data_IF_742359254529
#
_entry.id   IF_742359254529
#
_cell.length_a   1.000
_cell.length_b   1.000
_cell.length_c   1.000
_cell.angle_alpha   90.00
_cell.angle_beta   90.00
_cell.angle_gamma   90.00
#
_symmetry.space_group_name_H-M   'P 1'
#
loop_
_entity.id
_entity.type
_entity.pdbx_description
1 polymer ?
#
# COMPACT_ATOMS: atom_id res chain seq x y z
N UNK A 1 -0.33 -20.22 19.45
CA UNK A 1 0.68 -18.89 20.01
C UNK A 1 1.19 -20.07 21.09
N UNK A 2 2.60 -19.02 21.13
CA UNK A 2 3.73 -19.59 21.88
C UNK A 2 3.45 -18.98 23.16
N UNK A 3 3.71 -19.64 24.45
CA UNK A 3 3.44 -19.05 25.88
C UNK A 3 4.12 -17.93 26.24
N UNK A 4 5.54 -17.89 25.53
CA UNK A 4 6.32 -16.66 25.49
C UNK A 4 5.64 -15.15 24.83
N UNK A 5 4.82 -15.45 23.77
CA UNK A 5 4.32 -14.54 23.01
C UNK A 5 3.05 -13.95 24.11
N UNK A 6 2.16 -14.68 24.74
CA UNK A 6 1.55 -14.10 25.63
C UNK A 6 1.69 -13.97 26.98
N UNK A 7 2.89 -14.30 27.51
CA UNK A 7 3.80 -13.44 28.93
C UNK A 7 4.01 -11.98 28.56
N UNK A 8 4.98 -12.09 27.45
CA UNK A 8 5.29 -10.59 26.69
C UNK A 8 3.76 -10.23 26.62
N UNK A 9 2.88 -10.18 25.87
CA UNK A 9 1.65 -9.27 25.62
C UNK A 9 1.17 -8.88 26.66
N UNK A 10 0.94 -10.34 27.94
CA UNK A 10 0.21 -9.69 29.58
C UNK A 10 1.08 -8.63 29.73
N UNK A 11 2.41 -8.55 30.11
CA UNK A 11 3.61 -7.60 30.47
C UNK A 11 3.39 -6.03 30.12
N UNK A 12 2.89 -6.18 28.61
CA UNK A 12 2.37 -4.95 27.94
C UNK A 12 0.92 -4.46 28.60
N UNK A 13 0.44 -5.32 28.75
CA UNK A 13 -1.20 -4.98 29.42
C UNK A 13 -0.84 -4.49 30.35
N UNK A 14 -0.18 -5.13 31.28
CA UNK A 14 0.07 -3.89 32.38
C UNK A 14 0.81 -3.38 32.59
N UNK A 15 1.64 -2.95 31.83
CA UNK A 15 2.35 -1.86 31.62
C UNK A 15 2.60 -1.42 30.54
N UNK A 16 1.62 -0.43 29.65
CA UNK A 16 1.41 0.02 28.17
C UNK A 16 3.04 0.51 27.65
N UNK A 17 3.55 1.35 28.88
CA UNK A 17 5.38 2.17 28.54
C UNK A 17 5.67 1.26 28.10
N UNK A 18 5.99 0.05 28.16
CA UNK A 18 6.96 -0.84 27.17
C UNK A 18 6.63 -1.15 26.12
N UNK A 19 5.54 -0.98 25.54
CA UNK A 19 5.31 -1.46 24.09
C UNK A 19 5.67 -0.97 23.11
N UNK A 20 6.27 -0.22 23.12
CA UNK A 20 7.11 0.57 21.74
C UNK A 20 8.35 0.02 22.30
N UNK A 21 9.50 0.21 23.44
CA UNK A 21 10.66 -0.49 23.39
C UNK A 21 10.92 -2.09 22.92
N UNK A 22 9.26 -3.29 23.80
CA UNK A 22 9.27 -4.23 23.48
C UNK A 22 9.22 -4.85 22.18
N UNK A 23 8.53 -3.69 21.28
CA UNK A 23 8.48 -4.04 20.17
C UNK A 23 9.37 -3.67 19.44
N UNK A 24 10.65 -3.11 19.66
CA UNK A 24 11.70 -2.76 18.77
C UNK A 24 12.39 -3.56 19.36
N UNK A 25 12.47 -4.38 20.51
CA UNK A 25 13.43 -5.83 20.57
C UNK A 25 13.04 -6.72 19.89
N UNK A 26 11.59 -6.79 19.92
CA UNK A 26 11.50 -7.92 18.87
C UNK A 26 12.18 -8.09 17.73
N UNK A 27 11.77 -6.62 17.13
CA UNK A 27 12.27 -6.01 15.68
C UNK A 27 13.54 -6.34 15.07
N UNK A 28 14.59 -5.97 16.05
CA UNK A 28 15.48 -5.82 15.84
C UNK A 28 16.07 -7.33 16.15
N UNK A 29 16.02 -7.95 16.92
CA UNK A 29 15.80 -9.38 16.31
C UNK A 29 15.30 -10.55 15.74
N UNK A 30 14.15 -9.94 14.80
CA UNK A 30 13.43 -11.20 13.87
C UNK A 30 12.89 -11.59 14.42
N UNK A 31 11.83 -11.87 15.54
CA UNK A 31 11.46 -12.53 16.99
C UNK A 31 9.78 -12.08 16.51
N UNK A 32 8.97 -12.91 16.54
CA UNK A 32 7.49 -12.98 16.94
C UNK A 32 6.58 -11.98 16.09
N UNK A 33 6.62 -12.18 14.92
CA UNK A 33 5.98 -10.96 13.89
C UNK A 33 4.82 -10.35 13.96
N UNK A 34 3.75 -11.27 14.32
CA UNK A 34 2.88 -11.75 15.19
C UNK A 34 2.41 -10.49 16.26
N UNK A 35 3.30 -10.95 17.28
CA UNK A 35 3.22 -10.24 18.54
C UNK A 35 3.22 -8.58 18.45
N UNK A 36 4.35 -8.90 17.19
CA UNK A 36 4.91 -7.07 16.85
C UNK A 36 3.10 -6.41 16.19
N UNK A 37 2.77 -6.88 15.37
CA UNK A 37 1.61 -6.33 14.80
C UNK A 37 0.57 -6.46 15.94
N UNK A 38 0.25 -7.01 16.49
CA UNK A 38 -0.53 -7.10 18.28
C UNK A 38 -0.02 -5.98 18.54
N UNK A 39 0.94 -5.41 19.42
CA UNK A 39 1.43 -4.28 19.91
C UNK A 39 1.33 -3.50 19.03
N UNK A 40 1.65 -3.09 17.68
CA UNK A 40 1.46 -2.48 16.68
C UNK A 40 0.00 -1.60 17.11
N UNK A 41 -0.79 -2.58 16.87
CA UNK A 41 -2.36 -2.42 16.32
C UNK A 41 -3.11 -1.66 17.91
N UNK A 42 -2.41 -2.15 19.32
CA UNK A 42 -3.21 -2.13 20.33
C UNK A 42 -2.58 -0.59 20.94
N UNK A 43 -0.94 -0.52 21.01
CA UNK A 43 -0.66 -0.08 21.74
C UNK A 43 0.43 1.01 21.35
N UNK A 44 0.67 1.10 20.28
CA UNK A 44 1.87 2.06 19.36
C UNK A 44 1.31 3.02 18.35
N UNK A 45 0.14 3.08 18.23
CA UNK A 45 -0.67 4.60 17.44
C UNK A 45 0.18 4.83 16.05
N UNK A 46 1.25 4.10 15.85
CA UNK A 46 2.15 4.84 14.97
C UNK A 46 2.58 3.91 13.38
N UNK A 47 1.59 2.95 12.99
CA UNK A 47 1.43 1.48 12.07
C UNK A 47 2.13 2.52 10.81
N UNK A 48 1.69 3.63 10.21
CA UNK A 48 1.83 3.83 9.20
C UNK A 48 3.45 3.92 9.15
N UNK A 49 4.14 4.57 10.03
CA UNK A 49 5.94 4.63 10.37
C UNK A 49 6.18 3.47 10.03
N UNK A 50 5.76 2.74 11.19
CA UNK A 50 6.37 1.41 11.26
C UNK A 50 6.59 0.21 10.19
N UNK A 51 5.36 0.12 9.55
CA UNK A 51 4.83 -0.67 8.32
C UNK A 51 5.67 -0.09 7.39
N UNK A 52 6.22 1.52 7.24
CA UNK A 52 6.72 1.78 6.22
C UNK A 52 8.30 1.47 6.41
N UNK A 53 8.91 1.47 7.82
CA UNK A 53 10.34 1.23 8.33
C UNK A 53 10.42 -0.62 7.78
N UNK A 54 9.52 -1.35 8.30
CA UNK A 54 8.85 -2.58 7.79
C UNK A 54 9.35 -3.27 6.46
N UNK A 55 8.48 -2.59 5.80
CA UNK A 55 8.47 -3.08 4.23
C UNK A 55 10.14 -2.43 3.55
N UNK A 56 10.72 -1.53 3.94
CA UNK A 56 11.88 -0.74 3.51
C UNK A 56 13.00 -2.39 3.95
N UNK A 57 13.16 -2.71 5.37
CA UNK A 57 14.24 -2.63 6.05
C UNK A 57 14.41 -4.55 5.78
N UNK A 58 12.84 -4.98 6.43
CA UNK A 58 12.72 -6.62 7.01
C UNK A 58 11.12 -7.32 6.64
N UNK A 59 10.88 -7.07 4.70
CA UNK A 59 10.02 -7.13 4.34
C UNK A 59 9.79 -8.94 4.14
N UNK A 60 10.50 -9.76 3.73
CA UNK A 60 10.44 -11.17 3.86
C UNK A 60 10.64 -11.90 4.75
N UNK A 61 11.24 -11.17 5.93
CA UNK A 61 10.33 -11.83 7.10
C UNK A 61 9.63 -12.09 7.53
N UNK A 62 9.18 -10.86 8.18
CA UNK A 62 7.79 -9.94 8.63
C UNK A 62 6.55 -10.04 8.30
N UNK A 63 6.68 -10.72 6.72
CA UNK A 63 5.65 -11.29 5.88
C UNK A 63 5.61 -12.53 6.16
N UNK A 64 6.12 -13.23 6.83
CA UNK A 64 5.81 -14.57 7.41
C UNK A 64 4.82 -14.58 8.56
N UNK A 65 3.35 -14.65 8.69
CA UNK A 65 2.57 -14.30 9.38
C UNK A 65 1.69 -15.12 9.28
N UNK A 66 1.06 -15.85 10.54
CA UNK A 66 -0.14 -16.64 10.66
C UNK A 66 -1.63 -16.12 9.95
N UNK A 67 -1.98 -16.94 9.77
CA UNK A 67 -3.87 -16.30 9.35
C UNK A 67 -4.21 -15.76 10.72
N UNK A 68 -3.68 -15.87 11.61
CA UNK A 68 -4.55 -14.90 12.77
C UNK A 68 -4.14 -13.41 13.04
N UNK A 69 -3.00 -12.96 12.43
CA UNK A 69 -2.75 -11.85 12.39
C UNK A 69 -3.36 -10.81 11.08
N UNK A 70 -4.02 -11.66 10.07
CA UNK A 70 -5.04 -10.72 9.05
C UNK A 70 -5.65 -10.23 9.97
N UNK A 71 -6.47 -10.42 10.95
CA UNK A 71 -7.63 -9.74 11.48
C UNK A 71 -6.60 -7.96 12.38
N UNK A 72 -5.29 -8.23 12.80
CA UNK A 72 -4.99 -7.26 13.25
C UNK A 72 -4.68 -6.19 11.78
N UNK A 73 -3.74 -6.72 11.25
CA UNK A 73 -3.53 -5.91 9.56
C UNK A 73 -4.83 -5.42 8.92
N UNK A 74 -6.41 -6.15 9.24
CA UNK A 74 -7.55 -5.89 8.76
C UNK A 74 -7.79 -4.11 9.55
N UNK A 75 -7.64 -3.95 10.83
CA UNK A 75 -7.67 -3.30 12.08
C UNK A 75 -6.25 -1.51 11.07
N UNK A 76 -5.15 -2.34 10.95
CA UNK A 76 -4.45 -1.18 10.36
C UNK A 76 -4.73 -0.53 9.11
N UNK A 77 -5.26 -1.32 8.24
CA UNK A 77 -5.62 -1.00 6.94
C UNK A 77 -6.61 0.20 7.11
N UNK A 78 -7.87 -0.13 8.12
CA UNK A 78 -8.87 1.01 8.40
C UNK A 78 -8.26 2.31 9.07
N UNK A 79 -7.37 1.73 9.90
CA UNK A 79 -6.49 3.39 10.53
C UNK A 79 -5.68 4.23 9.21
N UNK A 80 -4.64 3.24 8.64
CA UNK A 80 -4.59 3.56 7.93
C UNK A 80 -5.04 4.64 6.44
N UNK A 81 -6.08 4.03 5.82
CA UNK A 81 -7.41 4.54 4.97
C UNK A 81 -8.44 5.87 5.39
N UNK A 82 -8.40 5.73 7.53
CA UNK A 82 -8.78 6.85 7.48
C UNK A 82 -8.11 8.12 7.46
N UNK A 83 -6.41 7.73 8.18
CA UNK A 83 -5.51 8.52 7.59
C UNK A 83 -5.51 9.37 6.20
N UNK A 84 -5.52 8.71 5.42
CA UNK A 84 -6.10 9.01 4.12
C UNK A 84 -7.17 9.48 3.56
N UNK A 85 -8.23 9.48 4.31
CA UNK A 85 -9.65 10.75 4.19
C UNK A 85 -9.27 12.06 5.10
N UNK A 86 -8.31 11.81 6.01
CA UNK A 86 -8.20 13.28 6.49
C UNK A 86 -7.04 14.19 5.73
N UNK A 87 -6.46 13.50 5.58
CA UNK A 87 -5.31 14.44 4.84
C UNK A 87 -6.15 14.64 3.25
N UNK A 88 -6.53 16.00 3.63
CA UNK A 88 -7.38 16.63 2.41
C UNK A 88 -6.70 18.31 1.91
N UNK A 89 -5.41 18.23 2.70
CA UNK A 89 -5.29 19.58 2.85
C UNK A 89 -3.75 19.66 1.95
N UNK A 90 -2.81 20.36 1.27
CA UNK A 90 -1.31 20.31 0.66
C UNK A 90 -0.29 20.30 2.11
N UNK A 91 -0.78 20.88 2.71
CA UNK A 91 0.17 20.69 4.18
C UNK A 91 0.58 19.36 4.68
N UNK A 92 -0.03 18.29 4.27
CA UNK A 92 -0.12 16.79 4.67
C UNK A 92 0.60 15.97 3.41
N UNK A 93 1.16 16.35 2.61
CA UNK A 93 1.37 15.60 1.14
C UNK A 93 2.32 14.59 1.54
N UNK A 94 3.28 14.69 2.72
CA UNK A 94 3.96 13.45 3.43
C UNK A 94 3.37 12.32 3.97
N UNK A 95 2.56 13.08 5.09
CA UNK A 95 1.40 11.81 5.67
C UNK A 95 0.83 11.24 4.77
N UNK A 96 -0.19 11.64 3.86
CA UNK A 96 -0.60 10.91 2.73
C UNK A 96 0.47 10.31 1.74
N UNK A 97 1.47 10.24 1.57
CA UNK A 97 2.58 9.72 0.59
C UNK A 97 2.52 8.15 1.26
N UNK A 98 2.76 8.98 2.39
CA UNK A 98 3.35 7.69 3.84
C UNK A 98 2.47 6.71 3.61
N UNK A 99 0.93 6.61 3.74
CA UNK A 99 -0.40 6.64 4.41
C UNK A 99 -0.34 5.37 2.57
N UNK A 100 -0.34 6.27 1.73
CA UNK A 100 -0.59 5.54 0.78
C UNK A 100 0.52 4.32 0.27
N UNK A 101 1.58 4.91 0.59
CA UNK A 101 2.66 3.84 0.64
C UNK A 101 2.46 2.65 1.64
N UNK A 102 1.88 2.99 3.10
CA UNK A 102 2.18 1.64 3.47
C UNK A 102 0.75 0.90 3.31
N UNK A 103 -0.33 1.63 2.67
CA UNK A 103 -1.38 1.03 2.10
C UNK A 103 -0.65 0.23 0.69
N UNK A 104 -0.03 0.49 0.08
CA UNK A 104 0.28 -0.29 -1.21
C UNK A 104 1.52 -1.57 -0.46
N UNK A 105 1.80 -1.25 0.92
CA UNK A 105 2.67 -2.48 1.22
C UNK A 105 1.95 -3.45 1.34
N UNK A 106 0.61 -3.14 2.33
CA UNK A 106 -0.29 -4.31 2.94
C UNK A 106 -1.03 -5.18 1.69
N UNK A 107 -1.17 -4.02 0.32
CA UNK A 107 -1.91 -4.90 -0.92
C UNK A 107 -1.23 -5.85 -1.27
N UNK A 108 0.22 -5.27 -1.60
CA UNK A 108 1.36 -5.73 -2.38
C UNK A 108 1.83 -7.40 -1.56
N UNK A 109 2.26 -7.66 -0.18
CA UNK A 109 2.90 -8.41 0.48
C UNK A 109 1.92 -9.13 1.26
N UNK A 110 0.71 -8.48 1.17
CA UNK A 110 -0.41 -9.41 2.35
C UNK A 110 -1.56 -9.74 1.38
N UNK A 111 -1.32 -9.38 0.64
CA UNK A 111 -2.44 -9.56 -0.62
C UNK A 111 -3.92 -9.14 0.05
N UNK A 112 -3.99 -8.01 0.83
CA UNK A 112 -4.98 -7.70 1.84
C UNK A 112 -5.81 -6.58 0.32
N UNK A 113 -7.26 -7.16 0.09
CA UNK A 113 -7.89 -6.65 -0.88
C UNK A 113 -8.43 -5.37 -0.56
N UNK A 114 -8.29 -4.42 -1.41
CA UNK A 114 -9.57 -3.11 -1.21
C UNK A 114 -10.70 -3.05 -1.49
N UNK A 115 -11.60 -2.25 -0.57
CA UNK A 115 -13.02 -2.81 -1.35
C UNK A 115 -13.66 -1.23 -2.21
N UNK A 116 -14.51 -1.56 -2.49
CA UNK A 116 -14.97 -0.45 -3.34
C UNK A 116 -15.09 1.19 -3.03
N UNK A 117 -14.94 1.33 -1.96
CA UNK A 117 -15.11 2.56 -1.14
C UNK A 117 -13.69 2.87 -1.54
N UNK A 118 -12.86 2.16 -0.81
CA UNK A 118 -11.27 2.34 -0.67
C UNK A 118 -10.87 2.98 -2.32
N UNK A 119 -11.43 2.14 -3.03
CA UNK A 119 -10.78 2.16 -4.54
C UNK A 119 -11.51 3.80 -5.13
N UNK A 120 -12.88 3.50 -4.81
CA UNK A 120 -13.48 5.05 -4.83
C UNK A 120 -12.55 6.35 -4.10
N UNK A 121 -12.17 6.48 -3.39
CA UNK A 121 -11.08 7.03 -2.67
C UNK A 121 -10.00 7.45 -3.34
N UNK A 122 -9.45 6.20 -3.58
CA UNK A 122 -8.15 6.57 -4.29
C UNK A 122 -7.83 7.18 -5.58
N UNK A 123 -9.21 6.63 -6.13
CA UNK A 123 -9.30 7.30 -7.63
C UNK A 123 -9.51 8.78 -8.05
N UNK A 124 -10.55 9.27 -6.66
CA UNK A 124 -10.84 10.60 -6.65
C UNK A 124 -9.74 11.34 -6.07
N UNK A 125 -8.48 10.96 -5.30
CA UNK A 125 -7.41 11.49 -5.28
C UNK A 125 -6.51 11.59 -6.23
N UNK A 126 -6.58 10.48 -6.54
CA UNK A 126 -5.51 10.21 -7.96
C UNK A 126 -6.27 11.83 -9.05
N UNK A 127 -7.28 11.53 -9.11
CA UNK A 127 -8.03 12.76 -9.65
C UNK A 127 -7.65 14.53 -9.74
N UNK A 128 -7.83 14.29 -7.98
CA UNK A 128 -7.56 15.58 -7.83
C UNK A 128 -5.97 16.21 -7.52
N UNK A 129 -5.15 15.32 -7.10
CA UNK A 129 -3.94 15.96 -6.53
C UNK A 129 -3.07 16.16 -7.74
N UNK A 130 -2.33 17.19 -7.69
CA UNK A 130 -1.73 17.89 -7.94
C UNK A 130 -0.16 17.50 -7.59
N UNK A 131 0.01 16.41 -6.99
CA UNK A 131 1.33 15.96 -6.82
C UNK A 131 1.72 15.23 -7.39
N UNK A 132 3.10 15.33 -7.90
CA UNK A 132 3.58 13.61 -8.79
C UNK A 132 4.22 12.78 -8.31
N UNK A 133 4.24 12.74 -6.55
CA UNK A 133 4.88 11.70 -5.77
C UNK A 133 3.13 11.14 -5.94
N UNK A 134 2.10 11.63 -5.07
CA UNK A 134 0.85 10.96 -5.01
C UNK A 134 0.76 10.08 -6.05
N UNK A 135 0.37 11.03 -7.69
CA UNK A 135 -0.17 10.51 -8.56
C UNK A 135 0.87 9.11 -9.00
N UNK A 136 2.33 9.17 -8.51
CA UNK A 136 2.92 8.11 -8.77
C UNK A 136 2.54 6.78 -7.67
N UNK A 137 2.56 7.20 -6.54
CA UNK A 137 1.84 6.23 -5.60
C UNK A 137 0.70 5.44 -5.65
N UNK A 138 0.07 6.46 -6.22
CA UNK A 138 -1.47 5.86 -6.41
C UNK A 138 -1.89 5.18 -7.73
N UNK A 139 -1.29 5.66 -8.85
CA UNK A 139 -0.55 4.69 -9.51
C UNK A 139 -0.06 3.13 -9.56
N UNK A 140 0.57 3.26 -8.83
CA UNK A 140 1.44 1.81 -8.26
C UNK A 140 0.41 1.25 -7.70
N UNK A 141 0.13 1.46 -6.56
CA UNK A 141 -1.23 0.71 -5.94
C UNK A 141 -2.38 0.35 -6.96
N UNK A 142 -2.76 1.11 -7.57
CA UNK A 142 -3.78 0.81 -8.61
C UNK A 142 -3.47 -1.04 -9.22
N UNK A 143 -2.00 -0.56 -9.90
CA UNK A 143 -1.47 -2.45 -10.33
C UNK A 143 -1.39 -2.98 -9.54
N UNK A 144 -0.96 -2.64 -8.40
CA UNK A 144 -0.93 -3.67 -7.28
C UNK A 144 -2.47 -4.20 -7.05
N UNK A 145 -3.50 -3.46 -6.78
CA UNK A 145 -4.86 -3.43 -7.20
C UNK A 145 -5.57 -4.00 -8.06
N UNK A 146 -5.00 -4.39 -9.61
CA UNK A 146 -5.95 -4.70 -10.52
C UNK A 146 -6.99 -5.44 -10.50
N UNK A 147 -6.92 -6.48 -9.74
CA UNK A 147 -8.18 -7.45 -9.94
C UNK A 147 -9.34 -6.24 -9.65
N UNK A 148 -9.57 -5.46 -8.69
CA UNK A 148 -10.41 -4.46 -8.14
C UNK A 148 -10.25 -3.74 -8.88
N UNK A 149 -9.67 -2.65 -9.19
CA UNK A 149 -9.50 -1.71 -10.14
C UNK A 149 -10.14 -1.62 -11.56
N UNK A 150 -10.55 -2.70 -12.12
CA UNK A 150 -10.94 -3.22 -13.30
C UNK A 150 -12.39 -3.03 -13.20
N UNK A 151 -13.35 -3.17 -11.74
CA UNK A 151 -14.38 -3.32 -11.42
C UNK A 151 -14.66 -1.52 -12.00
N UNK A 152 -13.72 -0.98 -11.38
CA UNK A 152 -13.77 0.71 -11.85
C UNK A 152 -13.20 0.98 -12.85
N UNK A 153 -13.11 0.16 -14.42
CA UNK A 153 -12.67 0.03 -15.32
C UNK A 153 -12.91 1.95 -16.12
N UNK A 154 -14.03 2.22 -16.22
CA UNK A 154 -14.16 3.52 -16.57
C UNK A 154 -13.93 4.29 -15.81
N UNK A 155 -14.38 4.94 -14.84
CA UNK A 155 -14.04 5.29 -13.94
C UNK A 155 -12.27 5.88 -14.19
N UNK A 156 -11.43 4.68 -14.02
CA UNK A 156 -9.82 4.89 -13.95
C UNK A 156 -9.53 5.08 -15.42
N UNK A 157 -10.13 4.57 -16.42
CA UNK A 157 -10.11 4.92 -17.98
C UNK A 157 -10.08 6.44 -17.70
N UNK A 158 -11.47 7.32 -17.61
CA UNK A 158 -11.21 8.15 -17.45
C UNK A 158 -10.38 9.47 -16.74
N UNK A 159 -10.07 9.02 -15.45
CA UNK A 159 -8.76 9.29 -14.49
C UNK A 159 -7.65 9.27 -14.91
N UNK A 160 -7.29 8.47 -16.47
CA UNK A 160 -6.36 8.16 -16.59
C UNK A 160 -6.29 8.98 -17.75
N UNK A 161 -7.35 9.21 -18.86
CA UNK A 161 -7.23 10.23 -19.92
C UNK A 161 -6.84 11.35 -19.18
N UNK A 162 -7.72 11.67 -17.97
CA UNK A 162 -7.71 12.95 -17.60
C UNK A 162 -6.04 13.15 -17.00
N UNK A 163 -5.12 12.41 -16.60
CA UNK A 163 -3.78 12.75 -16.00
C UNK A 163 -2.89 12.67 -16.99
N UNK A 164 -3.64 12.49 -18.44
CA UNK A 164 -2.52 12.45 -19.71
C UNK A 164 -2.67 14.27 -19.81
N UNK A 165 -3.99 14.89 -20.34
CA UNK A 165 -3.86 15.89 -20.35
C UNK A 165 -3.73 16.96 -19.24
N UNK A 166 -3.78 16.80 -17.74
CA UNK A 166 -2.91 17.58 -17.04
C UNK A 166 -1.49 17.65 -17.13
N UNK A 167 -0.57 16.59 -17.51
CA UNK A 167 0.70 16.92 -17.58
C UNK A 167 1.26 17.00 -16.27
N UNK A 168 0.72 16.61 -14.87
CA UNK A 168 1.10 16.30 -13.85
C UNK A 168 2.66 15.65 -13.24
N UNK A 169 2.55 14.30 -13.84
CA UNK A 169 3.19 13.28 -14.17
C UNK A 169 3.92 12.52 -15.75
N UNK A 170 4.87 12.15 -15.58
CA UNK A 170 4.81 11.37 -17.21
C UNK A 170 4.83 10.10 -17.25
N UNK A 171 4.43 9.56 -15.65
CA UNK A 171 4.01 7.57 -15.37
C UNK A 171 3.12 7.49 -16.18
N UNK A 172 1.45 8.06 -16.32
CA UNK A 172 0.64 7.47 -16.81
C UNK A 172 1.00 6.87 -18.33
N UNK A 173 1.74 7.91 -19.18
CA UNK A 173 2.33 8.25 -20.18
C UNK A 173 3.63 6.51 -20.64
N UNK A 174 4.70 6.95 -19.46
CA UNK A 174 5.52 5.93 -19.83
C UNK A 174 4.26 4.47 -19.57
N UNK A 175 3.75 4.06 -18.61
CA UNK A 175 2.64 2.96 -18.43
C UNK A 175 1.84 2.76 -19.72
N UNK A 176 1.28 3.54 -21.03
CA UNK A 176 0.92 3.52 -21.76
C UNK A 176 1.76 3.00 -22.87
N UNK A 177 2.76 3.47 -22.84
CA UNK A 177 3.77 3.13 -23.79
C UNK A 177 4.46 1.77 -23.65
N UNK A 178 4.61 1.14 -22.23
CA UNK A 178 5.29 0.05 -21.60
C UNK A 178 4.06 -1.10 -21.79
N UNK A 179 2.82 -0.64 -21.73
CA UNK A 179 1.98 -1.65 -21.96
C UNK A 179 1.64 -1.94 -23.61
N UNK A 180 1.58 -0.80 -24.34
CA UNK A 180 1.81 -0.94 -25.76
C UNK A 180 3.33 -1.80 -26.33
N UNK A 181 4.00 -1.91 -25.41
CA UNK A 181 5.41 -2.60 -25.95
C UNK A 181 5.75 -4.05 -25.29
N UNK A 182 4.44 -4.19 -24.26
CA UNK A 182 4.43 -5.59 -24.02
C UNK A 182 6.02 -5.48 -22.83
N UNK A 183 6.26 -4.86 -22.19
CA UNK A 183 7.43 -4.36 -21.73
C UNK A 183 7.33 -4.62 -19.85
N UNK A 184 6.74 -5.73 -19.76
CA UNK A 184 5.50 -5.49 -17.81
C UNK A 184 6.60 -5.71 -17.22
N UNK A 185 8.10 -6.18 -17.41
CA UNK A 185 8.83 -5.67 -16.12
C UNK A 185 9.74 -4.56 -16.37
N UNK A 186 9.59 -3.50 -17.19
CA UNK A 186 9.11 -2.09 -16.89
C UNK A 186 8.76 -1.35 -15.84
N UNK A 187 7.31 -2.22 -15.99
CA UNK A 187 6.40 -1.47 -15.46
C UNK A 187 6.25 -2.24 -13.97
N UNK A 188 6.56 -3.43 -14.06
CA UNK A 188 7.57 -3.99 -12.39
C UNK A 188 8.39 -2.82 -11.63
N UNK A 189 9.40 -2.71 -12.43
CA UNK A 189 10.63 -1.92 -11.93
C UNK A 189 10.21 -0.44 -11.58
N UNK A 190 9.47 -0.34 -12.31
CA UNK A 190 8.75 1.30 -12.09
C UNK A 190 8.03 1.50 -10.75
N UNK A 191 7.01 0.26 -11.14
CA UNK A 191 6.33 0.25 -9.52
C UNK A 191 7.43 0.36 -8.34
N UNK A 192 7.94 -0.34 -8.39
CA UNK A 192 9.22 -1.16 -7.15
C UNK A 192 10.05 -0.19 -6.57
N UNK A 193 10.84 1.13 -7.76
CA UNK A 193 11.11 2.20 -7.55
C UNK A 193 10.58 2.71 -7.11
N UNK A 194 9.01 3.10 -7.33
CA UNK A 194 8.66 4.28 -6.26
C UNK A 194 7.78 4.11 -5.21
N UNK A 195 7.63 2.99 -4.86
CA UNK A 195 7.02 2.36 -3.74
C UNK A 195 8.65 2.26 -2.93
N UNK A 196 9.56 2.20 -3.14
CA UNK A 196 10.97 1.51 -3.10
C UNK A 196 10.23 0.17 -2.02
N UNK A 197 10.01 -0.69 -2.77
CA UNK A 197 9.46 -1.94 -1.84
C UNK A 197 9.74 -2.77 -3.12
N UNK A 198 9.83 -4.45 -2.50
CA UNK A 198 10.06 -5.43 -3.24
C UNK A 198 8.55 -6.47 -3.78
N UNK A 199 7.86 -5.68 -3.92
CA UNK A 199 6.55 -5.90 -4.37
C UNK A 199 6.53 -6.66 -5.61
N UNK A 200 6.05 -7.79 -5.65
CA UNK A 200 5.44 -8.70 -7.16
C UNK A 200 3.72 -8.38 -7.69
N UNK A 201 3.62 -7.73 -8.79
CA UNK A 201 2.39 -7.27 -9.30
C UNK A 201 1.78 -8.94 -9.85
N UNK A 202 0.83 -9.22 -9.63
CA UNK A 202 0.45 -10.26 -10.18
C UNK A 202 0.55 -10.41 -11.85
N UNK A 203 0.84 -11.46 -12.62
CA UNK A 203 0.93 -11.12 -14.29
C UNK A 203 -0.44 -10.62 -14.89
N UNK A 204 -1.50 -11.98 -14.29
CA UNK A 204 -2.72 -11.70 -14.85
C UNK A 204 -3.27 -9.93 -14.57
N UNK A 205 -2.61 -9.19 -13.21
CA UNK A 205 -2.96 -7.85 -13.25
C UNK A 205 -2.38 -7.30 -14.24
N UNK A 206 -1.50 -7.41 -14.55
CA UNK A 206 -1.11 -6.26 -15.74
C UNK A 206 -1.37 -6.58 -16.80
N UNK A 207 -1.62 -8.25 -17.61
CA UNK A 207 -2.52 -7.92 -18.40
C UNK A 207 -3.94 -7.34 -18.83
N UNK A 208 -4.68 -7.45 -17.23
CA UNK A 208 -6.18 -6.92 -17.44
C UNK A 208 -5.90 -5.51 -17.69
N UNK A 209 -4.44 -4.52 -17.28
CA UNK A 209 -4.42 -3.46 -17.28
C UNK A 209 -3.90 -2.59 -18.68
N UNK A 210 -3.05 -3.77 -19.30
CA UNK A 210 -2.74 -3.32 -20.68
C UNK A 210 -4.22 -3.12 -21.35
N UNK A 211 -5.19 -4.04 -21.29
CA UNK A 211 -6.33 -4.36 -21.94
C UNK A 211 -7.04 -2.46 -21.61
N UNK A 212 -7.05 -2.18 -20.48
CA UNK A 212 -7.88 -1.06 -20.17
C UNK A 212 -7.36 0.37 -20.37
N UNK A 213 -5.60 -0.06 -20.83
CA UNK A 213 -4.77 1.47 -21.05
C UNK A 213 -4.95 1.24 -23.22
N UNK A 214 -5.14 0.40 -24.01
CA UNK A 214 -5.23 -0.23 -25.12
C UNK A 214 -6.80 0.87 -25.48
N UNK A 215 -7.61 0.42 -24.74
CA UNK A 215 -9.00 0.74 -24.99
C UNK A 215 -8.66 2.60 -24.57
N UNK A 216 -8.24 3.43 -24.13
CA UNK A 216 -8.05 4.52 -23.83
C UNK A 216 -7.49 5.40 -25.05
N UNK A 217 -6.36 4.40 -26.03
CA UNK A 217 -5.75 4.94 -27.01
C UNK A 217 -6.82 4.62 -28.31
N UNK A 218 -7.88 4.09 -28.11
CA UNK A 218 -8.73 4.30 -29.09
C UNK A 218 -10.15 4.72 -29.40
N UNK A 219 -10.32 5.72 -28.46
CA UNK A 219 -10.97 6.87 -28.17
C UNK A 219 -10.23 8.22 -28.53
#
# INVERSE_FOLDING_TARGET
MDIISEMLYTVIEEDPQYATWIRYQLLERELLPELIVRITVTFCNDEIVFLNGVFCGFPSWFMVQSANSISHFMKVKGRIFNEIQRSTTEDDTVQLAMAIRALAGLVGYLGIKLNDIEIGKCLELLRTSKTERIVKLLLSLMLLSSEHAIRSQRTLASVLSQLLQTGVSEMPMLLMVYFQTDQFGQIETMARSILDMNVAIPKLALFEMQKLFRSIDTN
#
